data_IF_215360124808
#
_entry.id   IF_215360124808
#
_cell.length_a   1.000
_cell.length_b   1.000
_cell.length_c   1.000
_cell.angle_alpha   90.00
_cell.angle_beta   90.00
_cell.angle_gamma   90.00
#
_symmetry.space_group_name_H-M   'P 1'
#
loop_
_entity.id
_entity.type
_entity.pdbx_description
1 polymer ?
#
# COMPACT_ATOMS: atom_id res chain seq x y z
N UNK A 1 7.03 23.27 -33.12
CA UNK A 1 8.22 23.28 -32.07
C UNK A 1 8.68 21.78 -32.28
N UNK A 2 9.84 21.52 -32.91
CA UNK A 2 10.37 19.76 -32.73
C UNK A 2 11.49 20.15 -31.44
N UNK A 3 11.39 19.25 -30.72
CA UNK A 3 12.34 18.75 -29.10
C UNK A 3 12.99 17.85 -29.79
N UNK A 4 14.49 18.15 -29.77
CA UNK A 4 15.53 16.99 -29.91
C UNK A 4 15.95 16.09 -28.81
N UNK A 5 15.44 14.50 -29.25
CA UNK A 5 16.35 13.69 -28.64
C UNK A 5 17.62 13.96 -28.47
N UNK A 6 18.43 13.87 -27.12
CA UNK A 6 20.27 14.09 -27.24
C UNK A 6 20.41 12.40 -26.72
N UNK A 7 20.74 11.42 -27.42
CA UNK A 7 21.28 10.25 -27.08
C UNK A 7 22.75 10.82 -26.54
N UNK A 8 23.06 10.28 -25.48
CA UNK A 8 24.45 10.32 -24.60
C UNK A 8 24.58 8.83 -24.57
N UNK A 9 25.76 8.59 -25.40
CA UNK A 9 26.07 7.13 -25.55
C UNK A 9 27.38 7.19 -24.47
N UNK A 10 27.36 6.19 -23.05
CA UNK A 10 28.68 5.83 -22.76
C UNK A 10 29.60 4.98 -23.35
N UNK A 11 30.85 4.98 -23.23
CA UNK A 11 31.67 3.68 -23.52
C UNK A 11 32.01 3.42 -22.72
N UNK A 12 31.98 2.11 -21.93
CA UNK A 12 32.62 1.10 -21.63
C UNK A 12 33.87 0.31 -21.80
N UNK A 13 35.29 0.78 -21.41
CA UNK A 13 36.37 0.18 -21.48
C UNK A 13 36.55 -1.00 -20.85
N UNK A 14 37.12 -2.28 -21.45
CA UNK A 14 37.39 -3.59 -20.90
C UNK A 14 38.82 -3.38 -20.24
N UNK A 15 39.24 -3.63 -18.93
CA UNK A 15 40.41 -3.91 -18.83
C UNK A 15 40.59 -5.25 -18.62
N UNK A 16 40.93 -5.99 -19.38
CA UNK A 16 41.43 -7.54 -19.18
C UNK A 16 42.67 -7.69 -18.22
N UNK A 17 42.45 -8.49 -16.93
CA UNK A 17 43.63 -8.99 -15.91
C UNK A 17 43.34 -10.32 -15.89
N UNK A 18 44.44 -11.14 -16.15
CA UNK A 18 45.06 -12.11 -15.85
C UNK A 18 45.55 -12.76 -14.99
N UNK A 19 45.26 -13.58 -14.60
CA UNK A 19 45.81 -14.09 -12.97
C UNK A 19 45.27 -15.71 -12.54
N UNK A 20 45.77 -15.82 -12.18
CA UNK A 20 46.62 -17.48 -12.61
C UNK A 20 45.35 -18.54 -11.75
N UNK A 21 45.92 -20.05 -12.80
CA UNK A 21 44.96 -21.45 -12.99
C UNK A 21 44.64 -21.72 -10.66
N UNK A 22 43.59 -22.24 -10.71
CA UNK A 22 43.54 -22.98 -9.43
C UNK A 22 42.47 -24.11 -9.51
N UNK A 23 42.82 -25.05 -9.45
CA UNK A 23 42.60 -26.28 -9.54
C UNK A 23 40.95 -26.96 -9.35
N UNK A 24 40.48 -27.71 -10.26
CA UNK A 24 39.04 -28.17 -10.57
C UNK A 24 38.84 -28.75 -8.74
N UNK A 25 37.46 -28.06 -8.69
CA UNK A 25 37.02 -28.63 -7.32
C UNK A 25 35.54 -28.94 -7.96
N UNK A 26 34.81 -30.04 -7.61
CA UNK A 26 33.59 -30.22 -8.50
C UNK A 26 32.73 -29.55 -7.41
N UNK A 27 31.47 -28.46 -8.92
CA UNK A 27 30.73 -27.90 -8.41
C UNK A 27 29.51 -28.46 -8.10
N UNK A 28 28.78 -28.97 -6.92
CA UNK A 28 27.27 -29.32 -6.67
C UNK A 28 26.29 -27.97 -8.03
N UNK A 29 25.88 -29.03 -9.04
CA UNK A 29 25.03 -28.25 -9.92
C UNK A 29 24.00 -27.48 -9.25
N UNK A 30 23.48 -25.93 -9.81
CA UNK A 30 22.88 -25.25 -9.09
C UNK A 30 21.06 -25.70 -9.28
N UNK A 31 20.75 -26.33 -8.27
CA UNK A 31 19.01 -26.48 -8.19
C UNK A 31 18.26 -25.66 -8.56
N UNK A 32 17.56 -25.35 -10.19
CA UNK A 32 16.82 -24.55 -11.11
C UNK A 32 15.30 -24.38 -9.59
N UNK A 33 16.13 -23.72 -8.67
CA UNK A 33 14.71 -22.63 -7.89
C UNK A 33 13.70 -21.77 -8.71
N UNK A 34 12.96 -22.65 -9.14
CA UNK A 34 11.46 -22.19 -9.79
C UNK A 34 11.15 -21.45 -8.49
N UNK A 35 11.18 -20.18 -8.35
CA UNK A 35 10.80 -19.50 -7.74
C UNK A 35 8.91 -19.44 -7.81
N UNK A 36 8.32 -20.03 -7.23
CA UNK A 36 7.03 -20.00 -7.34
C UNK A 36 6.59 -18.71 -6.49
N UNK A 37 5.89 -17.73 -7.38
CA UNK A 37 4.96 -16.46 -6.59
C UNK A 37 4.61 -17.20 -5.87
N UNK A 38 5.05 -16.66 -4.57
CA UNK A 38 3.73 -17.29 -3.48
C UNK A 38 2.71 -16.36 -3.74
N UNK A 39 1.43 -17.19 -3.90
CA UNK A 39 0.74 -16.08 -3.57
C UNK A 39 0.54 -15.09 -2.50
N UNK A 40 0.11 -13.98 -3.17
CA UNK A 40 0.79 -12.74 -1.90
C UNK A 40 -0.20 -12.62 -1.03
N UNK A 41 -1.25 -13.72 0.01
CA UNK A 41 -1.89 -13.11 0.99
C UNK A 41 -1.58 -11.90 1.77
N UNK A 42 -2.72 -10.91 1.53
CA UNK A 42 -2.86 -9.61 1.82
C UNK A 42 -3.23 -10.11 3.49
N UNK A 43 -3.57 -10.97 3.95
CA UNK A 43 -4.26 -11.85 5.10
C UNK A 43 -3.29 -11.06 6.53
N UNK A 44 -2.85 -9.90 6.54
CA UNK A 44 -2.25 -9.20 7.70
C UNK A 44 -3.02 -8.89 8.78
N UNK A 45 -3.08 -10.02 9.68
CA UNK A 45 -3.82 -9.87 10.53
C UNK A 45 -3.14 -9.09 11.89
N UNK A 46 -4.14 -7.84 12.12
CA UNK A 46 -3.31 -6.43 13.34
C UNK A 46 -3.07 -7.30 14.29
N UNK A 47 -2.07 -6.63 15.17
CA UNK A 47 -1.89 -7.37 16.34
C UNK A 47 -2.76 -7.05 17.60
N UNK A 48 -3.53 -8.30 18.35
CA UNK A 48 -4.78 -8.25 19.00
C UNK A 48 -3.86 -7.92 20.29
N UNK A 49 -3.66 -6.46 20.22
CA UNK A 49 -3.65 -5.50 21.43
C UNK A 49 -5.34 -5.55 22.12
N UNK A 50 -4.68 -5.52 23.68
CA UNK A 50 -6.05 -5.38 24.52
C UNK A 50 -6.24 -3.83 24.98
N UNK A 51 -5.51 -2.77 24.10
CA UNK A 51 -5.57 -1.59 23.87
C UNK A 51 -6.91 -0.96 23.90
N UNK A 52 -7.74 -0.13 24.33
CA UNK A 52 -8.82 0.28 23.66
C UNK A 52 -9.00 0.71 22.39
N UNK A 53 -10.16 0.89 21.38
CA UNK A 53 -9.77 1.32 20.40
C UNK A 53 -9.79 3.12 20.15
N UNK A 54 -8.75 3.70 19.12
CA UNK A 54 -8.43 5.11 19.31
C UNK A 54 -10.03 5.60 18.69
N UNK A 55 -11.55 5.72 19.48
CA UNK A 55 -12.92 6.46 18.94
C UNK A 55 -12.49 7.61 18.75
N UNK A 56 -11.93 8.41 19.24
CA UNK A 56 -12.13 9.53 18.90
C UNK A 56 -11.13 10.30 17.65
N UNK A 57 -9.82 9.64 17.35
CA UNK A 57 -9.31 9.50 15.90
C UNK A 57 -10.15 9.35 14.74
N UNK A 58 -10.45 7.57 15.09
CA UNK A 58 -11.81 7.27 14.15
C UNK A 58 -12.67 7.94 13.82
N UNK A 59 -13.43 8.48 14.79
CA UNK A 59 -14.38 9.47 14.43
C UNK A 59 -14.00 11.02 14.13
N UNK A 60 -13.05 11.00 14.09
CA UNK A 60 -12.08 12.75 13.11
C UNK A 60 -11.95 12.45 11.99
N UNK A 61 -11.05 10.74 11.83
CA UNK A 61 -11.14 10.38 10.65
C UNK A 61 -12.07 10.22 9.41
N UNK A 62 -13.53 9.74 10.05
CA UNK A 62 -14.64 9.59 9.72
C UNK A 62 -15.34 11.20 9.32
N UNK A 63 -15.41 11.86 10.06
CA UNK A 63 -15.84 13.23 9.61
C UNK A 63 -15.10 13.97 8.41
N UNK A 64 -13.95 14.01 8.63
CA UNK A 64 -13.07 14.38 7.64
C UNK A 64 -13.49 13.90 6.42
N UNK A 65 -13.77 12.76 6.13
CA UNK A 65 -13.69 11.59 5.09
C UNK A 65 -15.41 11.66 4.58
N UNK A 66 -15.95 12.43 5.34
CA UNK A 66 -17.38 11.79 5.25
C UNK A 66 -17.96 12.92 3.60
N UNK A 67 -17.73 14.20 2.89
CA UNK A 67 -17.46 14.09 2.21
C UNK A 67 -17.73 13.44 0.86
N UNK A 68 -16.40 12.48 0.77
CA UNK A 68 -15.53 11.21 -0.26
C UNK A 68 -16.99 10.67 -0.18
N UNK A 69 -18.05 10.14 0.32
CA UNK A 69 -19.37 9.41 0.43
C UNK A 69 -19.73 9.54 -1.32
N UNK A 70 -19.43 10.93 -1.79
CA UNK A 70 -19.43 10.91 -3.21
C UNK A 70 -18.16 10.85 -3.63
N UNK A 71 -18.13 9.75 -4.53
CA UNK A 71 -16.17 9.69 -5.50
C UNK A 71 -16.04 11.08 -6.51
N UNK A 72 -17.14 11.86 -6.98
CA UNK A 72 -16.84 13.12 -7.35
C UNK A 72 -15.80 14.07 -6.58
N UNK A 73 -16.05 13.84 -5.54
CA UNK A 73 -15.84 15.32 -4.40
C UNK A 73 -14.33 14.47 -4.36
N UNK A 74 -14.12 13.08 -4.35
CA UNK A 74 -12.50 12.39 -4.37
C UNK A 74 -11.78 13.28 -5.40
N UNK A 75 -12.63 13.00 -6.56
CA UNK A 75 -11.94 13.24 -7.75
C UNK A 75 -11.64 14.65 -7.99
N UNK A 76 -12.54 15.67 -7.52
CA UNK A 76 -12.16 16.98 -7.51
C UNK A 76 -11.33 17.63 -6.09
N UNK A 77 -11.02 16.65 -5.46
CA UNK A 77 -10.47 16.86 -4.68
C UNK A 77 -8.70 16.71 -4.55
N UNK A 78 -8.38 15.53 -6.15
CA UNK A 78 -7.26 14.89 -6.28
C UNK A 78 -7.08 13.98 -6.56
N UNK A 79 -7.78 13.02 -5.88
CA UNK A 79 -7.96 11.43 -5.68
C UNK A 79 -8.05 11.05 -6.93
N UNK A 80 -7.18 9.82 -7.39
CA UNK A 80 -7.55 9.20 -8.71
C UNK A 80 -7.21 7.86 -8.29
N UNK A 81 -8.37 7.05 -9.26
CA UNK A 81 -8.40 6.08 -9.34
C UNK A 81 -7.07 5.61 -10.02
N UNK A 82 -6.02 4.43 -9.20
CA UNK A 82 -4.60 3.75 -9.52
C UNK A 82 -5.35 2.30 -9.77
N UNK A 83 -6.73 1.87 -10.73
CA UNK A 83 -6.98 0.30 -11.17
C UNK A 83 -6.41 -0.36 -10.10
N UNK A 84 -6.65 -0.42 -8.84
CA UNK A 84 -6.36 -1.74 -7.85
C UNK A 84 -7.48 -1.72 -7.45
N UNK A 85 -7.90 -3.46 -7.64
CA UNK A 85 -8.96 -3.96 -7.08
C UNK A 85 -8.63 -5.04 -6.39
N UNK A 86 -8.80 -5.41 -5.10
CA UNK A 86 -8.08 -6.35 -4.83
C UNK A 86 -9.41 -7.32 -3.99
N UNK A 87 -9.65 -8.44 -3.68
CA UNK A 87 -10.57 -9.10 -3.26
C UNK A 87 -11.22 -9.04 -1.59
N UNK A 88 -12.03 -8.41 -1.05
CA UNK A 88 -11.73 -8.37 0.43
C UNK A 88 -11.70 -6.55 0.61
N UNK A 89 -11.60 -6.16 -0.08
CA UNK A 89 -10.96 -4.85 -0.07
C UNK A 89 -11.65 -3.55 -0.66
N UNK A 90 -11.44 -3.85 -2.07
CA UNK A 90 -12.41 -3.03 -3.03
C UNK A 90 -11.40 -1.90 -3.62
N UNK A 91 -11.81 -0.92 -4.49
CA UNK A 91 -11.18 -0.20 -5.40
C UNK A 91 -10.84 0.88 -5.00
N UNK A 92 -9.17 1.30 -4.85
CA UNK A 92 -8.40 1.77 -4.36
C UNK A 92 -8.12 3.45 -5.41
N UNK A 93 -8.34 4.72 -4.18
CA UNK A 93 -7.93 5.99 -4.60
C UNK A 93 -7.17 6.46 -4.09
N UNK A 94 -6.30 6.53 -4.79
CA UNK A 94 -4.82 7.40 -4.23
C UNK A 94 -4.63 8.83 -4.59
N UNK A 95 -4.31 9.94 -3.52
CA UNK A 95 -4.01 11.14 -3.58
C UNK A 95 -2.44 11.40 -3.46
N UNK A 96 -1.73 11.30 -4.54
CA UNK A 96 0.03 11.06 -4.63
C UNK A 96 0.49 12.11 -3.69
N UNK A 97 -0.19 13.56 -4.13
CA UNK A 97 0.29 14.26 -3.66
C UNK A 97 -0.22 14.62 -1.94
N UNK A 98 -0.19 13.06 -1.16
CA UNK A 98 -0.69 13.25 0.56
C UNK A 98 0.50 12.50 0.57
N UNK A 99 1.25 11.53 -0.38
CA UNK A 99 2.01 10.51 0.03
C UNK A 99 3.50 10.93 0.42
N UNK A 100 3.90 11.21 2.60
CA UNK A 100 5.03 11.53 2.77
C UNK A 100 5.43 10.78 4.03
N UNK A 101 5.94 11.19 4.89
CA UNK A 101 6.69 10.15 6.41
C UNK A 101 5.18 10.50 7.31
N UNK A 102 4.31 11.19 7.20
CA UNK A 102 3.43 11.25 8.46
C UNK A 102 2.34 11.18 8.37
N UNK A 103 1.77 10.17 9.45
CA UNK A 103 0.33 9.80 9.37
C UNK A 103 -0.63 10.78 9.82
N UNK A 104 -1.77 11.13 9.23
CA UNK A 104 -2.47 12.38 9.80
C UNK A 104 -4.08 11.23 9.12
N UNK A 105 -4.74 11.13 10.43
CA UNK A 105 -6.54 10.18 10.91
C UNK A 105 -6.90 11.32 9.77
N UNK A 106 -6.90 12.57 9.51
CA UNK A 106 -7.99 13.12 8.66
C UNK A 106 -7.41 13.33 7.11
N UNK A 107 -6.68 12.92 6.82
CA UNK A 107 -5.69 12.97 5.35
C UNK A 107 -5.40 12.02 4.78
N UNK A 108 -6.39 10.48 4.85
CA UNK A 108 -5.82 9.77 4.42
C UNK A 108 -5.37 9.54 3.20
N UNK A 109 -4.41 8.68 2.49
CA UNK A 109 -3.58 8.66 1.23
C UNK A 109 -4.24 8.26 0.19
N UNK A 110 -5.26 6.91 0.86
CA UNK A 110 -6.12 6.39 0.10
C UNK A 110 -7.50 6.40 0.71
N UNK A 111 -8.38 6.38 -0.69
CA UNK A 111 -10.17 5.93 -0.60
C UNK A 111 -10.12 5.03 -0.81
N UNK A 112 -10.68 3.63 -0.67
CA UNK A 112 -11.16 2.75 -0.73
C UNK A 112 -12.79 2.47 -0.83
N UNK A 113 -13.41 1.60 -2.03
CA UNK A 113 -14.26 2.03 -2.59
C UNK A 113 -14.96 0.59 -2.73
N UNK A 114 -16.09 0.44 -2.36
CA UNK A 114 -16.99 -0.74 -3.03
C UNK A 114 -17.27 -0.23 -4.29
N UNK A 115 -17.31 -1.68 -4.95
CA UNK A 115 -18.12 -1.36 -6.87
C UNK A 115 -19.70 -1.86 -6.01
N UNK A 116 -20.70 -0.89 -6.58
CA UNK A 116 -21.99 -1.42 -6.45
C UNK A 116 -22.05 -1.91 -7.93
N UNK A 117 -23.40 -2.62 -7.58
CA UNK A 117 -23.90 -2.88 -9.02
C UNK A 117 -24.76 -1.68 -10.20
N UNK A 118 -24.57 -1.86 -11.12
CA UNK A 118 -24.55 -0.56 -12.04
C UNK A 118 -23.47 0.49 -12.09
N UNK A 119 -22.60 0.12 -11.07
CA UNK A 119 -21.00 1.55 -11.68
C UNK A 119 -20.95 1.77 -11.01
N UNK A 120 -21.78 2.43 -9.18
CA UNK A 120 -22.01 3.14 -8.28
C UNK A 120 -20.71 2.61 -7.37
N UNK A 121 -19.89 3.13 -6.45
CA UNK A 121 -19.18 3.31 -5.39
C UNK A 121 -19.79 3.81 -4.21
N UNK A 122 -19.49 2.93 -3.15
CA UNK A 122 -19.42 3.09 -1.83
C UNK A 122 -18.38 3.28 -1.07
N UNK A 123 -17.90 4.41 -0.33
CA UNK A 123 -16.51 4.59 0.26
C UNK A 123 -16.59 3.23 1.87
N UNK A 124 -15.83 2.83 1.68
CA UNK A 124 -15.97 1.44 3.03
C UNK A 124 -14.93 1.68 3.57
N UNK A 125 -13.23 2.01 3.07
CA UNK A 125 -12.74 2.30 4.62
C UNK A 125 -11.67 3.28 3.86
N UNK A 126 -11.02 3.72 4.68
CA UNK A 126 -9.50 4.49 4.40
C UNK A 126 -8.14 3.94 4.58
N UNK A 127 -7.32 3.89 3.82
CA UNK A 127 -6.01 3.36 4.01
C UNK A 127 -4.91 4.50 4.06
N UNK A 128 -4.06 4.27 4.94
CA UNK A 128 -3.19 5.49 5.20
C UNK A 128 -1.44 4.43 4.41
N UNK A 129 -0.84 5.39 3.79
CA UNK A 129 0.07 5.00 3.19
C UNK A 129 1.28 5.67 3.32
N UNK A 130 2.68 5.47 4.01
CA UNK A 130 3.64 6.08 3.90
C UNK A 130 4.88 5.44 2.93
N UNK A 131 5.80 5.51 2.05
CA UNK A 131 7.03 5.23 1.18
C UNK A 131 7.55 4.50 2.16
N UNK A 132 7.69 3.56 1.51
CA UNK A 132 8.65 2.71 2.68
C UNK A 132 10.50 3.24 2.96
N UNK A 133 10.62 3.88 1.66
CA UNK A 133 11.78 5.07 1.67
C UNK A 133 12.11 6.04 2.43
N UNK A 134 11.03 6.13 2.97
CA UNK A 134 10.47 7.48 4.01
C UNK A 134 10.94 7.24 5.49
N UNK A 135 10.38 5.79 5.44
CA UNK A 135 10.58 5.14 6.78
C UNK A 135 11.29 4.01 6.89
N UNK A 136 12.06 3.56 7.85
CA UNK A 136 12.45 2.16 7.94
C UNK A 136 12.17 1.20 8.94
N UNK A 137 11.54 1.62 9.81
CA UNK A 137 10.04 1.27 10.65
C UNK A 137 8.86 2.17 10.33
N UNK A 138 7.74 1.11 10.91
CA UNK A 138 6.37 1.32 10.56
C UNK A 138 6.48 2.72 11.08
N UNK A 139 5.50 3.41 10.66
CA UNK A 139 5.00 4.96 10.96
C UNK A 139 4.22 4.97 12.42
N UNK A 140 4.41 5.91 12.87
CA UNK A 140 3.36 6.29 14.17
C UNK A 140 1.87 6.45 13.57
N UNK A 141 0.84 6.10 14.09
CA UNK A 141 -0.48 5.73 13.58
C UNK A 141 -1.36 5.65 14.55
N UNK A 142 -2.42 5.53 14.85
CA UNK A 142 -3.49 5.69 15.55
C UNK A 142 -3.03 5.14 17.09
N UNK A 143 -3.72 6.31 17.67
CA UNK A 143 -3.08 5.92 19.49
C UNK A 143 -3.66 4.48 19.47
N UNK A 144 -2.78 3.94 20.86
CA UNK A 144 -3.08 2.39 21.25
C UNK A 144 -1.82 1.24 20.32
N UNK A 145 -1.64 0.22 20.63
CA UNK A 145 -1.56 -1.07 19.42
C UNK A 145 -1.74 -1.66 18.88
N UNK A 146 -3.58 -1.07 18.50
CA UNK A 146 -4.14 -2.17 17.57
C UNK A 146 -4.18 -1.92 16.21
N UNK A 147 -3.56 -0.75 15.73
CA UNK A 147 -3.15 -0.60 13.99
C UNK A 147 -2.19 -1.49 13.71
N UNK A 148 -2.49 -1.73 12.45
CA UNK A 148 -1.84 -2.99 11.63
C UNK A 148 -1.00 -2.11 10.64
N UNK A 149 0.35 -2.00 10.74
CA UNK A 149 1.08 -1.05 9.33
C UNK A 149 1.63 -2.48 8.66
N UNK A 150 1.50 -2.89 7.87
CA UNK A 150 2.12 -3.55 7.03
C UNK A 150 3.19 -2.95 5.80
N UNK A 151 3.92 -3.35 5.95
CA UNK A 151 4.69 -3.56 4.76
C UNK A 151 4.70 -3.87 3.29
N UNK A 152 3.93 -3.32 2.36
CA UNK A 152 3.48 -3.96 1.05
C UNK A 152 5.00 -3.72 -0.14
N UNK A 153 5.54 -4.35 -0.23
CA UNK A 153 6.93 -4.52 -1.09
C UNK A 153 6.33 -4.09 -2.12
N UNK A 154 4.55 -4.49 -3.08
CA UNK A 154 4.94 -4.78 -4.49
C UNK A 154 4.50 -3.12 -4.51
N UNK A 155 3.77 -2.36 -3.49
CA UNK A 155 3.80 -0.60 -3.89
C UNK A 155 4.96 -0.06 -3.38
N UNK A 156 5.84 -0.88 -2.12
CA UNK A 156 6.65 -0.06 -2.17
C UNK A 156 6.25 1.04 -0.38
N UNK A 157 5.42 0.56 -0.15
CA UNK A 157 4.58 1.64 0.84
C UNK A 157 4.15 0.86 1.99
N UNK A 158 4.41 0.90 3.27
CA UNK A 158 3.54 1.50 4.57
C UNK A 158 2.16 1.39 4.32
N UNK A 159 1.22 0.22 4.80
CA UNK A 159 -0.51 0.64 4.23
C UNK A 159 -0.55 0.06 5.63
N UNK A 160 -1.93 1.04 5.91
CA UNK A 160 -2.76 0.68 7.41
C UNK A 160 -4.32 1.13 7.42
N UNK A 161 -5.14 -0.17 7.12
CA UNK A 161 -6.57 0.22 6.61
C UNK A 161 -7.18 0.59 8.08
N UNK A 162 -8.21 1.15 7.59
CA UNK A 162 -9.19 2.05 9.16
C UNK A 162 -10.44 1.48 8.03
N UNK A 163 -11.38 0.77 8.51
CA UNK A 163 -12.97 0.48 8.22
C UNK A 163 -14.06 1.25 9.13
N UNK A 164 -14.01 2.43 8.77
CA UNK A 164 -14.68 3.35 9.58
C UNK A 164 -15.78 3.85 8.88
N UNK A 165 -16.07 3.30 7.28
CA UNK A 165 -17.63 3.41 6.97
C UNK A 165 -17.86 2.44 6.83
N UNK A 166 -17.47 1.13 6.80
CA UNK A 166 -18.13 -0.23 6.85
C UNK A 166 -17.98 -1.48 7.63
N UNK A 167 -18.64 -1.25 8.48
CA UNK A 167 -18.19 -2.29 9.44
C UNK A 167 -17.49 -3.54 9.16
N UNK A 168 -16.27 -3.49 9.92
CA UNK A 168 -15.23 -5.38 9.61
C UNK A 168 -15.39 -6.43 10.97
N UNK A 169 -16.32 -7.49 10.70
CA UNK A 169 -16.86 -8.39 12.05
C UNK A 169 -14.92 -9.18 12.33
N UNK A 170 -13.72 -8.59 11.74
CA UNK A 170 -12.36 -9.08 11.95
C UNK A 170 -11.61 -8.00 12.78
N UNK A 171 -12.40 -6.95 12.64
CA UNK A 171 -12.03 -5.30 13.52
C UNK A 171 -11.10 -4.43 12.11
N UNK A 172 -11.59 -3.11 13.36
CA UNK A 172 -11.59 -1.63 12.18
C UNK A 172 -9.77 -1.60 11.53
N UNK A 173 -9.04 -2.21 11.77
CA UNK A 173 -7.63 -2.23 11.57
C UNK A 173 -7.71 -3.41 10.87
N UNK A 174 -7.99 -4.18 10.92
CA UNK A 174 -7.80 -5.57 9.42
C UNK A 174 -7.88 -5.43 8.12
N UNK A 175 -6.95 -6.05 7.63
CA UNK A 175 -6.73 -5.50 5.93
C UNK A 175 -7.59 -6.25 5.33
N UNK A 176 -8.56 -7.05 5.37
CA UNK A 176 -9.13 -7.25 4.72
C UNK A 176 -10.81 -7.14 5.70
N UNK A 177 -12.01 -7.24 4.37
CA UNK A 177 -13.08 -7.65 5.07
C UNK A 177 -14.32 -8.01 4.54
N UNK A 178 -14.31 -8.98 4.85
CA UNK A 178 -15.42 -10.71 3.93
C UNK A 178 -16.48 -9.56 3.44
N UNK A 179 -17.00 -8.58 4.09
CA UNK A 179 -18.73 -8.05 4.02
C UNK A 179 -18.52 -6.88 2.24
N UNK A 180 -17.19 -7.00 1.68
CA UNK A 180 -17.06 -6.26 0.69
C UNK A 180 -16.27 -7.33 -0.50
N UNK A 181 -16.64 -7.90 -1.60
CA UNK A 181 -16.49 -8.48 -2.41
C UNK A 181 -15.24 -7.82 -3.04
#
# INVERSE_FOLDING_TARGET
>A
MQYRLLLIAAAVALVACRGPNVTAGTQPTPATRTAALAPNSHDHVAPVSSDPLPVKELEKAKRATARYKDVQNALADGYKDIDVVLPNMGRHFLKEAQLDATFDAERPEILVYREEPGGGKTLVALEYAVPLKLSETAPAGFPGGRDGWFADQRFQLWTLHAWVWKENPEGVFHSTNKLVP
#
